data_IF_402351871311
#
_entry.id   IF_402351871311
#
_cell.length_a   1.000
_cell.length_b   1.000
_cell.length_c   1.000
_cell.angle_alpha   90.00
_cell.angle_beta   90.00
_cell.angle_gamma   90.00
#
_symmetry.space_group_name_H-M   'P 1'
#
loop_
_entity.id
_entity.type
_entity.pdbx_description
1 polymer ?
#
# COMPACT_ATOMS: atom_id res chain seq x y z
N UNK A 1 -14.39 -8.80 18.96
CA UNK A 1 -13.86 -8.17 17.93
C UNK A 1 -12.84 -9.33 17.40
N UNK A 2 -12.54 -8.99 16.02
CA UNK A 2 -11.56 -10.63 15.00
C UNK A 2 -10.46 -10.40 15.89
N UNK A 3 -9.65 -11.42 16.44
CA UNK A 3 -8.19 -10.98 16.99
C UNK A 3 -7.45 -11.17 15.21
N UNK A 4 -7.14 -10.33 14.78
CA UNK A 4 -6.34 -9.33 14.04
C UNK A 4 -5.48 -9.06 14.03
N UNK A 5 -4.42 -9.03 12.95
CA UNK A 5 -3.35 -8.02 12.48
C UNK A 5 -4.16 -6.83 11.47
N UNK A 6 -3.88 -5.14 11.92
CA UNK A 6 -4.56 -4.54 10.96
C UNK A 6 -3.48 -3.94 10.36
N UNK A 7 -2.96 -4.12 8.66
CA UNK A 7 -2.46 -3.85 7.81
C UNK A 7 -3.18 -2.99 7.04
N UNK A 8 -2.20 -1.55 6.59
CA UNK A 8 -2.40 -1.13 5.61
C UNK A 8 -1.53 -0.93 4.38
N UNK A 9 -2.01 -0.86 3.53
CA UNK A 9 -1.25 -1.54 2.24
C UNK A 9 -1.58 0.10 1.50
N UNK A 10 -0.20 0.68 0.99
CA UNK A 10 -0.25 2.33 0.30
C UNK A 10 0.79 1.62 -0.93
N UNK A 11 0.10 1.94 -1.83
CA UNK A 11 1.11 1.63 -3.25
C UNK A 11 0.57 2.91 -4.28
N UNK A 12 1.86 3.54 -4.56
CA UNK A 12 2.39 4.86 -5.28
C UNK A 12 2.41 5.12 -6.29
N UNK A 13 2.45 5.29 -7.61
CA UNK A 13 3.48 5.58 -9.08
C UNK A 13 3.53 6.92 -9.26
N UNK A 14 4.61 7.37 -9.48
CA UNK A 14 4.96 8.21 -9.96
C UNK A 14 5.50 8.45 -11.60
N UNK A 15 4.96 9.35 -12.32
CA UNK A 15 5.55 8.99 -13.86
C UNK A 15 5.24 11.09 -14.12
N UNK A 16 6.13 10.82 -15.46
CA UNK A 16 5.58 12.21 -16.13
C UNK A 16 4.55 12.45 -16.88
N UNK A 17 3.78 13.65 -17.34
CA UNK A 17 2.49 13.82 -17.61
C UNK A 17 2.66 14.94 -18.63
N UNK A 18 1.92 14.62 -19.90
CA UNK A 18 2.14 15.91 -20.37
C UNK A 18 1.03 16.94 -20.52
N UNK A 19 0.98 17.83 -20.10
CA UNK A 19 0.07 18.56 -19.81
C UNK A 19 -0.02 20.27 -20.70
N UNK A 20 -0.91 20.48 -21.32
CA UNK A 20 -0.78 22.09 -22.26
C UNK A 20 -0.58 23.04 -21.27
N UNK A 21 0.68 23.87 -21.50
CA UNK A 21 1.14 25.20 -21.03
C UNK A 21 1.36 24.91 -19.63
N UNK A 22 1.91 23.82 -19.65
CA UNK A 22 3.28 23.50 -18.24
C UNK A 22 4.50 22.27 -18.59
N UNK A 23 5.12 22.61 -18.48
CA UNK A 23 6.80 22.14 -18.33
C UNK A 23 7.08 21.23 -17.36
N UNK A 24 7.69 20.17 -17.34
CA UNK A 24 7.98 18.97 -16.50
C UNK A 24 6.83 18.36 -15.78
N UNK A 25 5.88 18.41 -16.16
CA UNK A 25 4.58 18.16 -15.13
C UNK A 25 4.81 16.63 -15.08
N UNK A 26 4.70 16.29 -13.52
CA UNK A 26 4.57 15.44 -13.20
C UNK A 26 3.00 14.46 -12.22
N UNK A 27 3.06 13.67 -12.73
CA UNK A 27 1.28 12.81 -12.34
C UNK A 27 2.25 11.78 -11.34
N UNK A 28 0.81 12.05 -9.86
CA UNK A 28 1.29 10.88 -8.82
C UNK A 28 -0.45 9.89 -8.98
N UNK A 29 -0.38 8.86 -8.74
CA UNK A 29 -1.48 7.75 -8.26
C UNK A 29 -1.08 7.18 -6.96
N UNK A 30 -2.35 7.15 -6.49
CA UNK A 30 -1.76 6.52 -5.28
C UNK A 30 -2.79 5.39 -5.13
N UNK A 31 -2.54 4.82 -4.13
CA UNK A 31 -4.27 3.60 -3.81
C UNK A 31 -3.49 3.39 -2.43
N UNK A 32 -4.42 3.70 -1.18
CA UNK A 32 -4.36 2.89 0.05
C UNK A 32 -5.58 2.50 0.92
N UNK A 33 -5.26 1.12 1.16
CA UNK A 33 -6.57 -0.11 1.65
C UNK A 33 -5.84 -0.24 3.00
N UNK A 34 -7.16 -0.53 3.91
CA UNK A 34 -6.65 -1.20 5.11
C UNK A 34 -7.66 -2.82 5.33
N UNK A 35 -6.47 -3.70 5.65
CA UNK A 35 -7.13 -4.43 6.20
C UNK A 35 -7.04 -5.52 7.45
N UNK A 36 -8.14 -6.33 8.09
CA UNK A 36 -7.64 -6.92 9.22
C UNK A 36 -7.48 -8.30 8.75
N UNK A 37 -6.47 -8.93 9.00
CA UNK A 37 -5.90 -9.91 8.48
C UNK A 37 -5.50 -10.76 9.96
N UNK A 38 -5.39 -12.43 9.62
CA UNK A 38 -4.99 -13.03 10.92
C UNK A 38 -3.53 -13.15 11.02
N UNK A 39 -3.20 -13.43 12.07
CA UNK A 39 -1.87 -12.99 12.73
C UNK A 39 -0.91 -13.74 12.20
N UNK A 40 -1.52 -15.35 11.55
CA UNK A 40 -0.39 -15.45 10.42
C UNK A 40 0.05 -15.64 9.29
N UNK A 41 -0.50 -14.55 8.88
CA UNK A 41 -0.38 -13.66 7.34
C UNK A 41 0.93 -13.80 7.26
N UNK A 42 1.53 -14.44 6.47
CA UNK A 42 2.73 -14.23 6.09
C UNK A 42 3.60 -13.42 4.99
N UNK A 43 4.65 -12.92 5.07
CA UNK A 43 5.27 -11.72 4.44
C UNK A 43 4.74 -12.05 2.60
N UNK A 44 4.66 -13.47 2.17
CA UNK A 44 4.30 -13.88 0.83
C UNK A 44 3.00 -13.23 0.30
N UNK A 45 1.94 -13.93 2.17
CA UNK A 45 0.77 -13.44 1.22
C UNK A 45 0.20 -11.59 1.35
N UNK A 46 1.45 -10.78 1.82
CA UNK A 46 1.51 -9.25 1.80
C UNK A 46 1.55 -9.00 0.37
N UNK A 47 2.71 -9.76 0.03
CA UNK A 47 3.19 -9.27 -1.35
C UNK A 47 2.42 -9.45 -2.17
N UNK A 48 1.66 -10.82 -2.67
CA UNK A 48 0.58 -10.70 -3.54
C UNK A 48 -0.51 -9.74 -3.26
N UNK A 49 -0.96 -9.21 -1.85
CA UNK A 49 -1.51 -8.32 -2.32
C UNK A 49 -1.28 -7.12 -2.25
N UNK A 50 -0.09 -6.75 -2.38
CA UNK A 50 0.49 -5.44 -2.99
C UNK A 50 0.70 -5.83 -4.29
N UNK A 51 1.43 -6.64 -4.86
CA UNK A 51 1.16 -6.67 -6.63
C UNK A 51 -0.22 -6.93 -7.11
N UNK A 52 -0.93 -7.28 -6.55
CA UNK A 52 -2.65 -6.89 -7.13
C UNK A 52 -2.79 -5.61 -7.05
N UNK A 53 -2.96 -4.83 -6.16
CA UNK A 53 -2.42 -3.52 -5.60
C UNK A 53 -1.65 -2.45 -6.93
N UNK A 54 -0.70 -3.34 -7.41
CA UNK A 54 0.37 -2.96 -8.08
C UNK A 54 -0.43 -2.94 -9.61
N UNK A 55 -0.42 -4.15 -10.13
CA UNK A 55 -1.58 -4.23 -11.28
C UNK A 55 -2.87 -2.91 -11.57
N UNK A 56 -3.61 -3.02 -10.11
CA UNK A 56 -4.58 -1.88 -10.54
C UNK A 56 -4.04 -0.70 -11.30
N UNK A 57 -3.25 -0.49 -10.64
CA UNK A 57 -2.38 1.13 -10.59
C UNK A 57 -2.20 1.03 -12.02
N UNK A 58 -1.29 0.11 -12.80
CA UNK A 58 -0.75 -0.52 -13.96
C UNK A 58 -2.04 0.10 -15.28
N UNK A 59 -3.10 -0.08 -14.71
CA UNK A 59 -4.07 -0.59 -15.33
C UNK A 59 -4.65 1.11 -15.97
N UNK A 60 -4.64 2.35 -14.93
CA UNK A 60 -5.12 2.91 -15.02
C UNK A 60 -3.82 3.96 -15.51
N UNK A 61 -2.42 3.80 -15.09
CA UNK A 61 -1.38 4.84 -15.24
C UNK A 61 0.09 3.48 -15.55
N UNK A 62 -0.36 3.56 -17.40
CA UNK A 62 0.64 3.39 -18.09
C UNK A 62 2.56 3.09 -17.72
N UNK A 63 3.18 2.28 -17.46
CA UNK A 63 4.79 2.57 -17.38
C UNK A 63 5.26 4.26 -16.35
N UNK A 64 4.47 3.45 -15.03
CA UNK A 64 5.28 4.81 -14.11
C UNK A 64 6.83 4.46 -14.05
N UNK A 65 7.55 5.67 -13.81
CA UNK A 65 8.67 5.64 -13.57
C UNK A 65 9.11 4.99 -12.76
N UNK A 66 8.43 5.33 -11.60
CA UNK A 66 8.48 4.62 -9.63
C UNK A 66 7.11 3.72 -9.28
N UNK A 67 7.17 2.96 -8.99
CA UNK A 67 5.97 2.11 -8.54
C UNK A 67 6.35 1.46 -7.19
N UNK A 68 6.03 2.24 -6.08
CA UNK A 68 6.33 1.63 -4.43
C UNK A 68 5.17 1.64 -3.82
N UNK A 69 5.64 0.36 -3.19
CA UNK A 69 5.10 -0.16 -1.99
C UNK A 69 5.17 -0.09 -0.47
N UNK A 70 3.96 0.45 0.45
CA UNK A 70 4.31 0.56 1.90
C UNK A 70 3.17 -0.62 2.35
N UNK A 71 3.96 -1.69 3.33
CA UNK A 71 2.77 -2.10 4.25
C UNK A 71 3.38 -1.31 5.52
N UNK A 72 2.23 -1.14 6.32
CA UNK A 72 2.27 -0.71 8.08
C UNK A 72 1.51 -1.59 8.37
N UNK A 73 2.21 -2.79 9.56
CA UNK A 73 1.40 -3.40 10.73
C UNK A 73 1.48 -2.22 11.76
N UNK A 74 0.01 -1.91 12.65
CA UNK A 74 -0.03 -1.49 13.92
C UNK A 74 -0.46 -2.20 14.74
N UNK A 75 0.69 -2.04 15.83
CA UNK A 75 0.41 -2.39 17.37
C UNK A 75 0.76 -1.28 18.57
N UNK A 76 0.30 -1.38 19.58
CA UNK A 76 0.41 -0.82 20.66
C UNK A 76 1.26 -1.39 22.12
N UNK A 77 1.65 -1.10 22.80
CA UNK A 77 2.40 -1.38 23.87
C UNK A 77 1.22 -1.55 25.14
N UNK A 78 1.11 -2.52 25.55
CA UNK A 78 0.04 -2.58 27.53
C UNK A 78 0.08 -3.41 28.42
N UNK A 79 0.61 -3.16 29.24
CA UNK A 79 1.31 -3.27 30.32
C UNK A 79 2.47 -4.39 30.19
N UNK A 80 3.53 -3.94 29.12
CA UNK A 80 4.67 -4.79 28.94
C UNK A 80 4.73 -5.62 27.66
N UNK A 81 3.04 -5.47 27.17
CA UNK A 81 2.56 -6.38 25.99
C UNK A 81 2.60 -5.65 24.78
N UNK A 82 2.99 -6.38 23.73
CA UNK A 82 2.83 -5.86 22.62
C UNK A 82 1.49 -6.46 21.92
N UNK A 83 0.25 -5.67 21.40
CA UNK A 83 -0.75 -5.36 21.26
C UNK A 83 -1.37 -5.45 19.70
N UNK A 84 -1.16 -6.49 18.76
CA UNK A 84 -1.43 -5.79 17.20
C UNK A 84 -3.05 -5.21 17.41
N UNK A 85 -3.17 -4.03 16.92
CA UNK A 85 -4.40 -3.59 16.72
C UNK A 85 -5.32 -4.23 15.48
N UNK A 86 -6.31 -4.70 15.53
CA UNK A 86 -7.00 -5.16 14.52
C UNK A 86 -8.30 -6.12 15.09
#
# INVERSE_FOLDING_TARGET
MSEGIKVELEVSAFGQETVPSYDDSVRKYEIARTRILPKETTLAQLEEMVKELMAEIKEDFQQPEQLLAKVTLRAKETDGVLKYLG
#
